data_IF_322306532109
#
_entry.id   IF_322306532109
#
_cell.length_a   1.000
_cell.length_b   1.000
_cell.length_c   1.000
_cell.angle_alpha   90.00
_cell.angle_beta   90.00
_cell.angle_gamma   90.00
#
_symmetry.space_group_name_H-M   'P 1'
#
loop_
_entity.id
_entity.type
_entity.pdbx_description
1 polymer ?
#
# COMPACT_ATOMS: atom_id res chain seq x y z
N UNK A 1 14.39 30.40 24.39
CA UNK A 1 14.35 30.49 22.62
C UNK A 1 13.01 30.92 22.13
N UNK A 2 12.89 32.26 21.60
CA UNK A 2 11.86 32.88 21.35
C UNK A 2 11.69 32.01 19.65
N UNK A 3 10.98 31.69 19.38
CA UNK A 3 11.05 31.34 17.77
C UNK A 3 10.07 32.51 17.61
N UNK A 4 10.25 33.80 16.42
CA UNK A 4 10.02 34.81 15.87
C UNK A 4 9.00 34.32 15.30
N UNK A 5 7.67 34.09 15.21
CA UNK A 5 6.28 33.71 15.05
C UNK A 5 5.84 35.12 13.91
N UNK A 6 6.77 35.02 12.89
CA UNK A 6 6.41 36.66 11.58
C UNK A 6 5.76 35.95 11.16
N UNK A 7 4.47 36.30 11.42
CA UNK A 7 3.35 36.01 10.46
C UNK A 7 3.82 36.81 9.10
N UNK A 8 3.57 36.62 7.91
CA UNK A 8 3.76 37.15 6.63
C UNK A 8 2.45 36.64 5.71
N UNK A 9 2.07 37.47 4.61
CA UNK A 9 1.35 37.55 3.47
C UNK A 9 2.11 37.33 2.35
N UNK A 10 1.87 35.58 2.02
CA UNK A 10 2.35 35.23 0.72
C UNK A 10 0.94 35.73 -0.22
N UNK A 11 1.96 35.54 -2.02
CA UNK A 11 0.54 35.64 -2.94
C UNK A 11 0.46 34.52 -3.94
N UNK A 12 -0.27 34.25 -4.72
CA UNK A 12 0.24 33.47 -5.46
C UNK A 12 -1.26 33.34 -6.66
N UNK A 13 -0.47 33.17 -8.23
CA UNK A 13 -2.13 33.61 -8.84
C UNK A 13 -3.12 32.11 -9.10
N UNK A 14 -4.28 31.93 -8.88
CA UNK A 14 -5.13 31.12 -8.95
C UNK A 14 -5.69 31.63 -10.38
N UNK A 15 -5.95 31.09 -11.05
CA UNK A 15 -6.89 31.15 -12.38
C UNK A 15 -8.16 30.43 -11.84
N UNK A 16 -9.24 31.58 -12.16
CA UNK A 16 -11.04 31.24 -11.98
C UNK A 16 -11.19 29.79 -12.49
N UNK A 17 -10.95 29.49 -13.40
CA UNK A 17 -10.88 28.13 -14.00
C UNK A 17 -10.66 26.63 -13.26
N UNK A 18 -9.55 27.28 -12.54
CA UNK A 18 -8.91 25.80 -11.81
C UNK A 18 -9.56 26.34 -10.03
N UNK A 19 -9.95 27.40 -9.38
CA UNK A 19 -10.32 27.49 -8.60
C UNK A 19 -11.23 26.71 -7.57
N UNK A 20 -12.72 26.08 -8.27
CA UNK A 20 -13.16 24.92 -7.99
C UNK A 20 -12.98 24.00 -7.70
N UNK A 21 -11.77 23.66 -8.62
CA UNK A 21 -11.30 22.42 -8.42
C UNK A 21 -10.28 21.96 -7.74
N UNK A 22 -9.31 23.11 -7.28
CA UNK A 22 -8.65 23.51 -5.98
C UNK A 22 -9.59 23.36 -4.55
N UNK A 23 -10.23 24.14 -4.66
CA UNK A 23 -10.88 24.69 -3.49
C UNK A 23 -11.82 23.45 -2.90
N UNK A 24 -12.40 22.57 -3.76
CA UNK A 24 -12.90 21.75 -3.20
C UNK A 24 -14.78 22.35 -3.11
N UNK A 25 -15.96 20.98 -3.55
CA UNK A 25 -16.72 21.17 -2.72
C UNK A 25 -17.13 21.83 -1.32
N UNK A 26 -17.50 23.25 -1.09
CA UNK A 26 -17.72 23.94 0.17
C UNK A 26 -16.56 24.04 0.84
N UNK A 27 -15.45 24.51 -0.14
CA UNK A 27 -14.25 24.69 0.35
C UNK A 27 -13.54 24.01 1.36
N UNK A 28 -13.96 22.03 1.34
CA UNK A 28 -13.44 21.56 2.04
C UNK A 28 -12.06 21.45 1.38
N UNK A 29 -11.16 21.61 0.33
CA UNK A 29 -9.65 20.97 -0.05
C UNK A 29 -9.09 22.34 1.30
N UNK A 30 -9.72 23.35 0.89
CA UNK A 30 -8.95 25.08 1.53
C UNK A 30 -9.41 24.85 3.36
N UNK A 31 -10.22 24.26 3.66
CA UNK A 31 -10.60 23.71 4.81
C UNK A 31 -9.59 23.07 5.86
N UNK A 32 -9.46 22.16 4.91
CA UNK A 32 -7.89 21.06 5.63
C UNK A 32 -6.21 21.69 5.03
N UNK A 33 -6.00 22.27 4.25
CA UNK A 33 -5.03 23.43 4.29
C UNK A 33 -4.67 24.29 5.51
N UNK A 34 -5.67 24.95 5.58
CA UNK A 34 -6.05 25.88 6.85
C UNK A 34 -5.79 25.47 8.16
N UNK A 35 -6.69 24.53 8.08
CA UNK A 35 -5.88 23.45 9.74
C UNK A 35 -5.17 22.64 9.79
N UNK A 36 -4.25 22.31 8.83
CA UNK A 36 -3.27 21.29 8.28
C UNK A 36 -1.87 21.90 8.96
N UNK A 37 -1.56 23.18 8.12
CA UNK A 37 -0.78 23.96 8.03
C UNK A 37 -0.55 25.48 8.74
N UNK A 38 -2.07 25.55 9.51
CA UNK A 38 -2.52 26.43 10.69
C UNK A 38 -1.72 27.88 9.60
N UNK A 39 -2.19 28.27 8.79
CA UNK A 39 -2.54 29.10 7.45
C UNK A 39 -4.23 29.81 7.46
N UNK A 40 -4.00 30.59 7.07
CA UNK A 40 -5.26 31.43 6.37
C UNK A 40 -5.17 32.03 5.08
N UNK A 41 -6.39 31.44 4.04
CA UNK A 41 -6.37 31.42 2.62
C UNK A 41 -7.62 32.27 2.42
N UNK A 42 -7.01 33.09 1.66
CA UNK A 42 -8.03 34.48 1.12
C UNK A 42 -7.84 34.35 -0.58
N UNK A 43 -9.24 33.81 -1.37
CA UNK A 43 -9.44 34.25 -2.60
C UNK A 43 -9.98 35.41 -3.08
N UNK A 44 -8.94 36.36 -4.01
CA UNK A 44 -10.18 37.48 -4.78
C UNK A 44 -8.99 37.37 -5.82
N UNK A 45 -9.97 37.83 -6.85
CA UNK A 45 -10.18 38.17 -8.48
C UNK A 45 -8.60 37.47 -8.99
N UNK A 46 -8.60 35.98 -8.74
CA UNK A 46 -7.61 35.25 -9.08
C UNK A 46 -6.58 35.38 -8.63
N UNK A 47 -6.34 35.63 -7.44
CA UNK A 47 -5.14 36.26 -6.74
C UNK A 47 -5.92 35.47 -5.07
N UNK A 48 -4.70 34.15 -4.81
CA UNK A 48 -5.35 33.80 -3.39
C UNK A 48 -3.90 34.26 -2.57
N UNK A 49 -4.08 34.73 -1.83
CA UNK A 49 -3.25 35.37 -0.27
C UNK A 49 -3.40 34.24 0.73
N UNK A 50 -1.65 33.87 1.51
CA UNK A 50 -1.47 32.71 2.18
C UNK A 50 -1.11 33.77 3.26
N UNK A 51 -1.58 33.68 4.52
CA UNK A 51 -1.88 34.19 5.52
C UNK A 51 -0.93 33.56 6.67
N UNK A 52 0.28 33.49 7.26
CA UNK A 52 0.62 32.93 8.43
C UNK A 52 2.04 33.05 8.56
N UNK A 53 2.47 31.87 9.77
CA UNK A 53 3.96 32.36 10.02
C UNK A 53 4.35 31.80 8.70
N UNK A 54 6.41 32.26 8.55
CA UNK A 54 6.87 31.92 7.00
C UNK A 54 6.60 31.03 6.64
N UNK A 55 7.34 29.55 7.54
CA UNK A 55 7.65 27.99 7.00
C UNK A 55 6.08 27.76 6.82
N UNK A 56 5.21 28.16 7.26
CA UNK A 56 3.93 27.65 6.87
C UNK A 56 3.17 28.08 5.53
N UNK A 57 3.66 29.17 5.86
CA UNK A 57 3.19 29.84 4.39
C UNK A 57 3.52 29.61 3.56
N UNK A 58 5.10 29.15 2.91
CA UNK A 58 5.79 28.71 2.39
C UNK A 58 5.22 27.43 1.75
N UNK A 59 4.66 26.32 2.59
CA UNK A 59 4.44 24.90 2.91
C UNK A 59 3.06 24.96 2.20
N UNK A 60 2.25 25.92 2.92
CA UNK A 60 1.16 25.85 1.90
C UNK A 60 0.58 26.72 0.70
N UNK A 61 1.74 27.86 0.16
CA UNK A 61 2.14 28.01 -1.23
C UNK A 61 2.46 26.97 -2.32
N UNK A 62 3.66 26.04 -1.62
CA UNK A 62 4.17 24.71 -2.41
C UNK A 62 2.59 23.83 -2.44
N UNK A 63 1.96 23.65 -1.49
CA UNK A 63 1.07 22.53 -1.93
C UNK A 63 -0.19 22.77 -2.79
N UNK A 64 -0.19 24.32 -2.75
CA UNK A 64 -1.33 24.82 -3.32
C UNK A 64 -0.91 24.75 -5.09
N UNK A 65 0.60 24.90 -5.23
CA UNK A 65 1.12 25.05 -6.54
C UNK A 65 0.79 23.51 -7.07
N UNK A 66 1.70 22.44 -6.31
CA UNK A 66 1.34 21.27 -6.47
C UNK A 66 -0.51 21.16 -7.30
N UNK A 67 -1.39 21.22 -6.21
CA UNK A 67 -2.50 20.92 -6.55
C UNK A 67 -2.83 21.96 -7.88
N UNK A 68 -2.59 23.20 -8.17
CA UNK A 68 -3.18 24.23 -9.41
C UNK A 68 -2.35 23.29 -10.65
N UNK A 69 -0.85 22.50 -10.74
CA UNK A 69 -0.32 21.66 -11.75
C UNK A 69 -1.01 20.33 -11.84
N UNK A 70 -1.54 19.89 -10.85
CA UNK A 70 -2.46 18.84 -11.06
C UNK A 70 -3.51 18.88 -11.97
N UNK A 71 -4.60 20.27 -11.48
CA UNK A 71 -5.53 20.74 -11.83
C UNK A 71 -5.68 21.59 -13.42
N UNK A 72 -4.46 22.17 -13.98
CA UNK A 72 -3.79 21.71 -15.43
C UNK A 72 -3.78 21.22 -16.06
N UNK A 73 -3.60 19.50 -15.77
CA UNK A 73 -2.81 18.51 -16.28
C UNK A 73 -4.64 18.07 -16.68
N UNK A 74 -5.17 18.67 -16.18
CA UNK A 74 -6.59 18.15 -16.17
C UNK A 74 -7.65 17.01 -15.06
N UNK A 75 -6.82 16.97 -14.43
CA UNK A 75 -7.05 15.72 -13.28
C UNK A 75 -8.15 16.63 -12.35
N UNK A 76 -9.04 15.87 -11.67
CA UNK A 76 -10.01 16.12 -10.32
C UNK A 76 -9.06 15.87 -9.69
N UNK A 77 -9.08 17.31 -8.26
CA UNK A 77 -8.74 17.26 -7.27
C UNK A 77 -9.59 16.47 -6.28
N UNK A 78 -9.15 15.51 -5.45
CA UNK A 78 -9.55 14.70 -3.99
C UNK A 78 -9.11 15.11 -3.06
N UNK A 79 -9.67 15.21 -2.12
CA UNK A 79 -9.15 15.19 -0.59
C UNK A 79 -8.23 14.85 -0.21
N UNK A 80 -7.84 13.34 -0.48
CA UNK A 80 -6.52 12.53 -0.86
C UNK A 80 -5.57 13.03 -1.56
N UNK A 81 -5.78 13.71 -2.69
CA UNK A 81 -4.49 14.37 -3.31
C UNK A 81 -4.31 15.91 -2.38
N UNK A 82 -4.64 16.38 -1.35
CA UNK A 82 -4.74 17.22 -0.59
C UNK A 82 -3.91 17.24 0.71
N UNK A 83 -4.50 15.67 1.04
CA UNK A 83 -3.73 15.17 2.64
C UNK A 83 -2.20 14.97 2.09
N UNK A 84 -2.17 14.10 0.82
CA UNK A 84 -1.08 13.84 0.04
C UNK A 84 0.23 15.35 -0.40
N UNK A 85 -0.29 16.16 -0.32
CA UNK A 85 0.70 17.29 -1.17
C UNK A 85 1.23 17.56 0.44
N UNK A 86 0.14 17.95 1.20
CA UNK A 86 0.41 18.33 2.95
C UNK A 86 1.30 17.38 3.41
N UNK A 87 1.45 16.34 3.63
CA UNK A 87 2.34 14.95 3.47
C UNK A 87 3.76 15.47 2.99
N UNK A 88 3.85 15.39 1.69
CA UNK A 88 5.07 15.61 0.89
C UNK A 88 5.38 17.30 0.98
N UNK A 89 4.83 17.67 1.56
CA UNK A 89 5.55 19.14 2.02
C UNK A 89 6.00 19.41 3.75
N UNK A 90 5.33 18.32 4.19
CA UNK A 90 5.63 18.53 5.75
C UNK A 90 6.94 17.01 5.88
N UNK A 91 7.46 16.75 4.75
CA UNK A 91 8.48 15.35 4.37
C UNK A 91 9.82 16.40 4.11
N UNK A 92 9.60 17.55 3.47
CA UNK A 92 10.65 17.58 2.70
C UNK A 92 11.15 16.96 1.40
N UNK A 93 10.15 16.14 1.04
CA UNK A 93 10.97 15.09 -0.38
C UNK A 93 11.02 15.54 -1.23
N UNK A 94 11.06 16.79 -1.67
CA UNK A 94 11.40 17.23 -2.90
C UNK A 94 10.67 16.40 -3.92
N UNK A 95 9.50 16.06 -3.70
CA UNK A 95 9.15 14.90 -4.95
C UNK A 95 7.46 15.69 -5.22
N UNK A 96 7.37 15.92 -6.36
CA UNK A 96 5.76 16.34 -7.27
C UNK A 96 5.01 15.55 -7.30
N UNK A 97 3.91 15.86 -6.74
CA UNK A 97 2.52 15.27 -7.26
C UNK A 97 2.29 14.93 -8.67
N UNK A 98 2.92 15.67 -9.51
CA UNK A 98 2.72 15.75 -10.66
C UNK A 98 3.76 14.69 -11.47
N UNK A 99 4.65 14.50 -11.14
CA UNK A 99 5.67 13.28 -11.24
C UNK A 99 4.55 11.52 -11.03
N UNK A 100 4.38 12.13 -10.01
CA UNK A 100 3.48 10.54 -9.38
C UNK A 100 2.37 10.54 -10.20
N UNK A 101 1.70 11.35 -10.78
CA UNK A 101 0.48 11.95 -11.53
C UNK A 101 0.85 11.25 -13.23
N UNK A 102 1.84 11.44 -13.20
CA UNK A 102 2.41 10.78 -14.62
C UNK A 102 2.82 9.44 -14.70
N UNK A 103 3.24 8.76 -13.55
CA UNK A 103 3.71 7.40 -13.91
C UNK A 103 2.32 6.54 -14.73
N UNK A 104 1.83 6.53 -15.59
CA UNK A 104 0.94 5.33 -15.58
C UNK A 104 1.13 3.97 -15.96
N UNK A 105 1.29 3.07 -15.37
CA UNK A 105 1.39 1.84 -15.65
C UNK A 105 0.55 0.98 -16.66
N UNK A 106 -0.79 1.13 -16.44
CA UNK A 106 -1.62 0.65 -17.84
C UNK A 106 -2.91 1.29 -17.77
N UNK A 107 -3.90 0.53 -18.79
CA UNK A 107 -5.54 1.34 -18.41
C UNK A 107 -6.53 0.14 -18.06
N UNK A 108 -6.86 -0.05 -17.22
CA UNK A 108 -8.16 -0.87 -17.06
C UNK A 108 -9.15 -1.04 -18.29
N UNK A 109 -9.62 -1.96 -18.64
CA UNK A 109 -10.61 -2.44 -19.56
C UNK A 109 -11.91 -1.28 -20.02
N UNK A 110 -11.93 -0.42 -18.81
CA UNK A 110 -13.28 1.07 -18.79
C UNK A 110 -12.08 2.55 -18.87
N UNK A 111 -10.77 2.12 -19.68
CA UNK A 111 -10.03 3.05 -20.08
C UNK A 111 -9.89 3.93 -18.46
N UNK A 112 -9.62 3.79 -17.58
CA UNK A 112 -9.05 4.06 -16.14
C UNK A 112 -7.65 4.07 -16.08
N UNK A 113 -7.03 4.95 -16.44
CA UNK A 113 -5.11 5.20 -15.63
C UNK A 113 -4.95 4.06 -14.12
N UNK A 114 -4.00 3.34 -14.42
CA UNK A 114 -3.36 2.41 -12.78
C UNK A 114 -2.50 3.08 -13.16
N UNK A 115 -1.98 4.05 -12.05
CA UNK A 115 -0.94 4.55 -11.88
C UNK A 115 -0.78 4.79 -9.74
N UNK A 116 0.26 4.85 -9.61
CA UNK A 116 0.61 5.24 -8.36
C UNK A 116 0.28 6.10 -7.55
N UNK A 117 -0.81 6.61 -6.76
CA UNK A 117 -0.94 7.99 -5.60
C UNK A 117 -0.53 8.49 -4.71
N UNK A 118 0.73 7.42 -3.95
CA UNK A 118 1.53 8.29 -3.10
C UNK A 118 3.48 7.40 -3.38
N UNK A 119 3.84 8.46 -2.88
CA UNK A 119 5.46 7.77 -2.90
C UNK A 119 6.03 6.65 -2.68
N UNK A 120 5.29 6.32 -1.61
CA UNK A 120 5.77 4.72 -1.22
C UNK A 120 5.37 4.02 -1.96
N UNK A 121 3.82 3.84 -3.10
CA UNK A 121 3.56 3.29 -3.84
C UNK A 121 4.34 3.46 -5.54
N UNK A 122 5.35 5.01 -5.68
CA UNK A 122 5.55 5.02 -7.26
C UNK A 122 6.96 4.37 -6.57
N UNK A 123 7.87 4.88 -5.21
CA UNK A 123 8.67 3.39 -4.88
C UNK A 123 8.43 1.75 -4.94
N UNK A 124 7.58 1.60 -4.74
CA UNK A 124 7.30 0.35 -5.44
C UNK A 124 7.13 -0.06 -6.41
N UNK A 125 6.54 0.45 -7.33
CA UNK A 125 6.52 0.59 -8.75
C UNK A 125 7.64 0.41 -9.33
N UNK A 126 8.54 1.53 -8.64
CA UNK A 126 10.15 1.55 -9.53
C UNK A 126 10.94 0.41 -8.98
N UNK A 127 10.56 -0.04 -7.57
CA UNK A 127 11.66 -1.33 -7.24
C UNK A 127 11.17 -2.39 -8.30
N UNK A 128 10.19 -2.46 -8.49
CA UNK A 128 9.34 -3.78 -9.25
C UNK A 128 10.21 -3.60 -10.76
N UNK A 129 10.17 -2.30 -11.27
CA UNK A 129 10.45 -2.18 -12.91
C UNK A 129 12.34 -3.01 -12.70
N UNK A 130 13.16 -2.36 -11.64
CA UNK A 130 14.52 -2.14 -11.39
C UNK A 130 14.55 -3.99 -11.09
N UNK A 131 14.42 -4.44 -10.15
CA UNK A 131 14.37 -5.81 -9.30
C UNK A 131 13.92 -6.98 -9.65
N UNK A 132 14.37 -7.97 -9.47
CA UNK A 132 14.11 -9.05 -9.76
C UNK A 132 13.33 -9.35 -8.88
N UNK A 133 13.53 -9.61 -7.64
CA UNK A 133 12.80 -9.94 -6.46
C UNK A 133 12.14 -8.56 -5.69
N UNK A 134 11.11 -8.50 -5.32
CA UNK A 134 10.29 -7.53 -4.61
C UNK A 134 9.36 -7.72 -3.33
N UNK A 135 10.06 -7.18 -2.14
CA UNK A 135 8.77 -7.12 -0.98
C UNK A 135 8.19 -6.04 -1.03
N UNK A 136 6.62 -6.04 -1.51
CA UNK A 136 5.69 -5.14 -0.88
C UNK A 136 5.18 -4.87 0.40
N UNK A 137 5.34 -4.84 1.29
CA UNK A 137 4.91 -4.96 2.75
C UNK A 137 3.85 -3.95 3.54
N UNK A 138 2.69 -4.07 3.82
CA UNK A 138 2.26 -2.40 4.37
C UNK A 138 0.78 -3.61 4.74
N UNK A 139 0.23 -2.06 5.28
CA UNK A 139 -1.02 -2.41 5.65
C UNK A 139 -2.06 -2.71 4.64
N UNK A 140 -3.14 -3.07 4.70
CA UNK A 140 -4.64 -3.16 3.99
C UNK A 140 -4.94 -2.00 3.14
N UNK A 141 -5.19 -1.46 2.02
CA UNK A 141 -5.88 -0.65 1.58
C UNK A 141 -4.17 -0.31 1.07
N UNK A 142 -3.16 -0.25 1.06
CA UNK A 142 -2.13 0.59 0.37
C UNK A 142 -1.88 0.04 -1.31
N UNK A 143 -2.57 -0.82 -1.70
CA UNK A 143 -2.80 -0.89 -3.03
C UNK A 143 -1.83 -1.73 -3.66
N UNK A 144 -0.86 -2.75 -2.86
CA UNK A 144 0.18 -3.45 -3.31
C UNK A 144 -0.15 -4.65 -4.52
N UNK A 145 -0.87 -5.15 -4.21
CA UNK A 145 -1.16 -6.53 -4.84
C UNK A 145 -1.98 -6.04 -5.80
N UNK A 146 -2.46 -5.41 -6.40
CA UNK A 146 -3.53 -4.58 -7.13
C UNK A 146 -1.92 -3.55 -8.40
N UNK A 147 -1.11 -3.19 -7.78
CA UNK A 147 -0.19 -2.70 -8.45
C UNK A 147 0.97 -3.61 -8.68
N UNK A 148 1.22 -4.47 -8.24
CA UNK A 148 2.32 -5.73 -8.53
C UNK A 148 1.01 -6.49 -10.13
N UNK A 149 -0.23 -6.44 -9.94
CA UNK A 149 -0.88 -7.27 -11.40
C UNK A 149 -0.90 -6.35 -12.13
N UNK A 150 -1.36 -5.24 -11.97
CA UNK A 150 -0.83 -4.32 -13.21
C UNK A 150 0.00 -4.20 -14.14
N UNK A 151 1.51 -4.16 -13.44
CA UNK A 151 2.86 -4.24 -13.42
C UNK A 151 3.02 -5.89 -14.61
N UNK A 152 2.56 -6.86 -13.71
CA UNK A 152 2.70 -8.21 -14.16
C UNK A 152 1.60 -8.49 -15.86
N UNK A 153 0.78 -7.72 -15.70
CA UNK A 153 -0.02 -7.84 -16.89
C UNK A 153 0.52 -6.60 -17.67
N UNK A 154 1.67 -5.78 -17.49
CA UNK A 154 1.93 -4.89 -18.58
C UNK A 154 3.47 -5.42 -19.25
N UNK A 155 3.79 -6.24 -18.13
CA UNK A 155 4.54 -6.75 -18.80
C UNK A 155 4.73 -8.29 -19.22
N UNK A 156 3.43 -8.59 -19.18
CA UNK A 156 3.04 -9.52 -20.10
C UNK A 156 2.50 -9.27 -21.46
N UNK A 157 2.26 -8.30 -21.71
CA UNK A 157 1.65 -7.88 -23.05
C UNK A 157 2.93 -6.89 -23.41
N UNK A 158 4.01 -6.69 -22.97
CA UNK A 158 5.03 -6.01 -23.76
C UNK A 158 6.13 -7.25 -23.94
N UNK A 159 5.72 -8.32 -23.41
CA UNK A 159 6.29 -9.67 -24.28
C UNK A 159 7.97 -9.85 -23.10
N UNK A 160 7.92 -8.99 -22.40
CA UNK A 160 9.02 -9.05 -21.19
C UNK A 160 9.06 -10.57 -20.57
N UNK A 161 7.81 -10.97 -20.73
CA UNK A 161 7.55 -12.42 -19.50
C UNK A 161 6.46 -13.16 -20.79
N UNK A 162 6.68 -14.23 -20.80
CA UNK A 162 6.09 -16.07 -21.22
C UNK A 162 4.52 -15.95 -20.09
N UNK A 163 4.37 -15.77 -19.15
CA UNK A 163 3.33 -16.11 -18.30
C UNK A 163 3.68 -15.28 -17.04
N UNK A 164 2.18 -15.29 -16.58
CA UNK A 164 1.52 -14.63 -15.37
C UNK A 164 1.80 -16.03 -14.27
N UNK A 165 1.97 -15.83 -12.70
CA UNK A 165 2.26 -17.04 -11.72
C UNK A 165 1.52 -15.50 -11.06
N UNK A 166 -0.22 -16.59 -10.31
CA UNK A 166 -0.63 -15.84 -8.57
C UNK A 166 -0.53 -16.66 -8.07
N UNK A 167 -0.14 -16.69 -6.95
CA UNK A 167 -0.55 -17.60 -6.04
C UNK A 167 -0.34 -17.21 -4.53
N UNK A 168 -0.93 -17.40 -3.88
CA UNK A 168 -1.79 -17.54 -2.12
C UNK A 168 -1.62 -18.77 -1.52
N UNK A 169 -0.90 -18.31 -0.35
CA UNK A 169 -0.89 -19.77 0.99
C UNK A 169 -2.48 -19.84 0.96
N UNK A 170 -3.08 -21.28 0.56
CA UNK A 170 -3.89 -21.47 1.00
C UNK A 170 -3.74 -21.42 2.67
N UNK A 171 -4.37 -20.75 3.76
CA UNK A 171 -4.70 -21.24 4.87
C UNK A 171 -6.14 -21.09 5.35
N UNK A 172 -6.66 -22.14 6.23
CA UNK A 172 -7.73 -21.77 6.35
C UNK A 172 -7.48 -21.39 7.69
N UNK A 173 -8.20 -20.18 8.36
CA UNK A 173 -9.04 -19.38 9.28
C UNK A 173 -9.26 -20.77 10.24
N UNK A 174 -8.71 -21.58 10.64
CA UNK A 174 -9.28 -22.33 11.93
C UNK A 174 -9.84 -23.37 11.35
N UNK A 175 -10.34 -23.34 10.04
CA UNK A 175 -10.93 -24.74 9.70
C UNK A 175 -10.02 -25.98 8.87
N UNK A 176 -9.93 -26.70 8.77
CA UNK A 176 -9.91 -27.73 8.30
C UNK A 176 -10.11 -27.92 6.53
N UNK A 177 -9.51 -27.57 5.60
CA UNK A 177 -9.77 -28.05 4.43
C UNK A 177 -10.48 -29.07 3.80
N UNK A 178 -10.73 -29.74 4.98
CA UNK A 178 -11.61 -31.34 5.01
C UNK A 178 -12.82 -31.41 4.76
N UNK A 179 -13.25 -30.22 5.36
CA UNK A 179 -14.30 -29.93 6.07
C UNK A 179 -15.90 -29.27 4.61
N UNK A 180 -15.19 -28.71 4.10
CA UNK A 180 -15.95 -28.16 2.72
C UNK A 180 -16.37 -29.41 1.66
N UNK A 181 -17.26 -28.96 1.19
CA UNK A 181 -17.94 -29.84 0.17
C UNK A 181 -17.67 -29.42 -1.09
N UNK A 182 -16.84 -30.46 -1.95
CA UNK A 182 -16.30 -30.13 -3.59
C UNK A 182 -14.66 -30.76 -3.66
N UNK A 183 -13.89 -30.54 -5.06
CA UNK A 183 -12.89 -30.82 -4.98
C UNK A 183 -12.14 -30.37 -4.33
N UNK A 184 -10.72 -29.95 -4.49
CA UNK A 184 -9.56 -29.17 -4.08
C UNK A 184 -9.65 -27.68 -4.52
N UNK A 185 -10.07 -27.63 -5.71
CA UNK A 185 -10.49 -26.73 -6.66
C UNK A 185 -11.51 -25.26 -6.25
N UNK A 186 -12.40 -26.06 -6.03
CA UNK A 186 -13.68 -25.44 -5.50
C UNK A 186 -13.63 -25.10 -4.24
N UNK A 187 -12.59 -25.62 -3.39
CA UNK A 187 -12.79 -24.99 -1.90
C UNK A 187 -11.68 -23.37 -1.72
N UNK A 188 -10.63 -23.81 -3.15
CA UNK A 188 -9.36 -22.75 -2.36
C UNK A 188 -10.01 -21.34 -3.36
N UNK A 189 -10.73 -21.73 -4.16
CA UNK A 189 -11.40 -20.85 -5.30
C UNK A 189 -12.24 -19.36 -4.58
N UNK A 190 -12.41 -19.25 -3.52
CA UNK A 190 -13.27 -18.19 -3.17
C UNK A 190 -11.82 -17.34 -2.35
N UNK A 191 -10.90 -17.84 -1.89
CA UNK A 191 -9.47 -17.52 -1.85
C UNK A 191 -8.60 -16.70 -2.31
N UNK A 192 -8.94 -17.16 -4.42
CA UNK A 192 -8.33 -16.32 -4.99
C UNK A 192 -9.13 -15.42 -5.91
N UNK A 193 -10.69 -15.48 -5.30
CA UNK A 193 -11.34 -14.72 -5.72
C UNK A 193 -11.03 -12.68 -6.15
N UNK A 194 -10.28 -11.98 -5.17
CA UNK A 194 -10.08 -10.69 -5.27
C UNK A 194 -9.25 -11.12 -6.55
N UNK A 195 -7.84 -11.95 -6.68
CA UNK A 195 -6.96 -12.18 -8.16
C UNK A 195 -7.85 -11.95 -8.62
N UNK A 196 -8.70 -12.62 -9.15
CA UNK A 196 -9.61 -12.74 -10.20
C UNK A 196 -10.17 -11.44 -10.65
N UNK A 197 -10.89 -10.47 -9.67
CA UNK A 197 -11.30 -9.49 -9.73
C UNK A 197 -10.74 -8.14 -10.66
N UNK A 198 -9.18 -8.53 -9.74
CA UNK A 198 -8.18 -6.70 -10.47
C UNK A 198 -8.09 -7.39 -11.81
N UNK A 199 -7.56 -8.81 -12.43
CA UNK A 199 -7.19 -9.24 -13.41
C UNK A 199 -8.49 -9.35 -15.03
N UNK A 200 -9.74 -9.35 -13.99
CA UNK A 200 -10.69 -9.05 -14.79
C UNK A 200 -10.84 -7.32 -15.26
N UNK A 201 -10.43 -6.45 -13.99
CA UNK A 201 -10.97 -5.03 -14.47
C UNK A 201 -9.88 -4.53 -15.56
N UNK A 202 -8.50 -4.98 -15.06
CA UNK A 202 -7.21 -4.35 -16.09
C UNK A 202 -6.67 -5.46 -17.20
N UNK A 203 -7.81 -6.50 -17.49
CA UNK A 203 -7.07 -7.10 -18.77
C UNK A 203 -8.67 -7.27 -19.28
N UNK A 204 -9.46 -7.14 -19.05
CA UNK A 204 -11.07 -7.71 -19.18
C UNK A 204 -10.85 -9.46 -19.02
N UNK A 205 -12.72 -9.68 -18.68
CA UNK A 205 -12.80 -11.52 -18.57
C UNK A 205 -12.54 -12.08 -20.30
N UNK A 206 -12.93 -11.83 -21.10
CA UNK A 206 -12.35 -12.87 -21.83
C UNK A 206 -11.40 -12.73 -22.51
N UNK A 207 -10.10 -11.72 -22.31
CA UNK A 207 -8.96 -11.82 -22.66
C UNK A 207 -8.18 -13.02 -21.42
N UNK A 208 -8.18 -12.80 -19.92
CA UNK A 208 -8.35 -13.23 -19.01
C UNK A 208 -8.28 -14.57 -18.71
N UNK A 209 -9.54 -15.04 -19.50
CA UNK A 209 -10.08 -16.70 -19.80
C UNK A 209 -8.93 -17.06 -20.65
N UNK A 210 -9.58 -16.70 -22.25
CA UNK A 210 -8.42 -17.15 -23.04
C UNK A 210 -6.88 -17.08 -22.83
N UNK A 211 -6.01 -16.38 -22.14
CA UNK A 211 -5.14 -16.70 -21.51
C UNK A 211 -4.98 -17.93 -20.24
N UNK A 212 -5.92 -18.00 -19.62
CA UNK A 212 -5.55 -18.98 -18.52
C UNK A 212 -5.84 -20.64 -19.31
N UNK A 213 -6.98 -20.16 -20.61
CA UNK A 213 -7.37 -22.14 -21.10
C UNK A 213 -6.02 -22.07 -21.70
N UNK A 214 -5.12 -21.31 -22.26
CA UNK A 214 -3.92 -21.35 -22.57
C UNK A 214 -2.36 -21.81 -22.08
N UNK A 215 -2.63 -21.88 -20.20
CA UNK A 215 -1.79 -21.80 -19.91
C UNK A 215 -0.68 -20.78 -19.40
N UNK A 216 -1.51 -19.20 -20.02
CA UNK A 216 -0.22 -18.33 -20.03
C UNK A 216 -0.33 -17.10 -18.15
N UNK A 217 -2.06 -17.88 -18.31
CA UNK A 217 -2.32 -17.02 -16.63
C UNK A 217 -2.63 -18.35 -16.26
N UNK A 218 -1.73 -18.24 -14.75
CA UNK A 218 -2.00 -19.01 -13.97
C UNK A 218 -2.51 -18.31 -12.40
N UNK A 219 -3.55 -19.04 -11.54
CA UNK A 219 -3.71 -18.53 -10.29
C UNK A 219 -3.98 -20.04 -9.47
N UNK A 220 -2.74 -20.27 -8.71
CA UNK A 220 -2.77 -21.73 -8.11
C UNK A 220 -2.70 -21.29 -6.67
N UNK A 221 -2.51 -22.21 -5.50
CA UNK A 221 -2.37 -22.52 -4.02
C UNK A 221 -0.56 -22.55 -4.16
N UNK A 222 0.03 -22.03 -3.32
CA UNK A 222 1.17 -21.67 -3.57
C UNK A 222 1.48 -23.12 -3.00
N UNK A 223 0.84 -24.42 -2.34
CA UNK A 223 1.71 -25.61 -2.49
C UNK A 223 1.56 -26.30 -3.89
N UNK A 224 1.14 -25.55 -4.97
CA UNK A 224 1.03 -26.10 -6.50
C UNK A 224 2.35 -25.75 -6.74
N UNK A 225 3.32 -24.93 -6.40
CA UNK A 225 4.92 -24.40 -7.00
C UNK A 225 5.77 -25.44 -6.34
N UNK A 226 5.66 -26.28 -5.55
CA UNK A 226 6.69 -27.37 -5.27
C UNK A 226 7.21 -28.37 -6.25
N UNK A 227 8.27 -28.83 -6.30
CA UNK A 227 8.92 -28.92 -6.94
C UNK A 227 9.02 -28.75 -8.80
N UNK A 228 8.24 -27.29 -9.01
CA UNK A 228 8.41 -27.20 -10.12
C UNK A 228 9.61 -25.98 -10.65
N UNK A 229 9.93 -25.30 -11.39
CA UNK A 229 11.14 -23.99 -12.15
C UNK A 229 10.14 -23.51 -12.42
N UNK A 230 10.24 -22.39 -12.34
CA UNK A 230 9.53 -20.89 -12.69
C UNK A 230 10.15 -19.95 -13.55
N UNK A 231 10.53 -20.59 -14.76
CA UNK A 231 10.95 -19.59 -15.94
C UNK A 231 10.17 -19.02 -16.62
N UNK A 232 10.53 -17.29 -17.30
CA UNK A 232 10.08 -16.62 -17.94
C UNK A 232 9.08 -16.17 -17.88
N UNK A 233 8.59 -15.97 -16.26
CA UNK A 233 7.03 -15.83 -15.47
C UNK A 233 7.19 -14.43 -14.83
N UNK A 234 6.17 -13.73 -14.70
CA UNK A 234 5.55 -12.96 -13.82
C UNK A 234 5.14 -13.31 -12.76
N UNK A 235 5.45 -13.59 -11.38
CA UNK A 235 5.58 -14.22 -10.51
C UNK A 235 4.78 -13.49 -9.49
N UNK A 236 3.73 -13.32 -8.70
CA UNK A 236 3.01 -12.59 -7.37
C UNK A 236 2.61 -13.73 -6.19
N UNK A 237 3.37 -13.44 -5.20
CA UNK A 237 3.08 -14.21 -3.83
C UNK A 237 2.26 -13.25 -3.25
N UNK A 238 0.57 -13.53 -3.05
CA UNK A 238 -0.31 -12.75 -2.50
C UNK A 238 -0.84 -13.40 -0.92
N UNK A 239 -0.50 -12.62 0.43
CA UNK A 239 -1.03 -12.66 1.67
C UNK A 239 0.01 -13.55 2.06
N UNK A 240 1.74 -13.26 2.02
CA UNK A 240 3.05 -13.61 2.35
C UNK A 240 3.00 -14.08 3.72
N UNK A 241 2.42 -12.60 4.20
CA UNK A 241 2.66 -12.78 6.03
C UNK A 241 2.16 -14.48 6.59
N UNK A 242 1.18 -14.65 5.94
CA UNK A 242 0.75 -16.22 5.92
C UNK A 242 1.12 -17.48 5.88
N UNK A 243 2.74 -17.67 5.21
CA UNK A 243 3.00 -18.33 4.96
C UNK A 243 4.19 -18.47 6.28
N UNK A 244 4.67 -20.15 6.44
CA UNK A 244 5.53 -20.59 7.13
C UNK A 244 7.04 -20.42 6.51
N UNK A 245 7.82 -20.31 7.43
CA UNK A 245 9.67 -19.89 6.97
C UNK A 245 10.03 -21.44 5.77
N UNK A 246 9.66 -22.43 5.72
CA UNK A 246 9.51 -23.36 5.11
C UNK A 246 8.99 -23.59 3.41
N UNK A 247 7.74 -22.86 3.64
CA UNK A 247 7.06 -22.56 2.72
C UNK A 247 7.56 -21.77 1.75
N UNK A 248 7.60 -20.26 2.79
CA UNK A 248 8.73 -18.95 1.55
C UNK A 248 9.87 -19.67 1.13
N UNK A 249 10.79 -20.41 1.90
CA UNK A 249 11.82 -20.67 1.01
C UNK A 249 11.97 -21.40 0.19
N UNK A 250 10.87 -22.55 0.05
CA UNK A 250 10.15 -23.31 -1.11
C UNK A 250 9.88 -22.37 -2.14
N UNK A 251 9.06 -21.58 -1.80
CA UNK A 251 8.34 -20.85 -3.33
C UNK A 251 9.92 -20.10 -3.69
N UNK A 252 10.84 -19.15 -3.26
CA UNK A 252 11.75 -18.18 -3.47
C UNK A 252 13.12 -19.36 -4.21
N UNK A 253 13.41 -20.17 -3.88
CA UNK A 253 13.82 -21.52 -4.95
C UNK A 253 13.55 -22.28 -6.11
N UNK A 254 12.05 -21.60 -6.47
CA UNK A 254 11.62 -22.00 -7.73
C UNK A 254 11.60 -20.68 -8.79
N UNK A 255 12.11 -19.90 -8.37
CA UNK A 255 12.53 -18.71 -9.36
C UNK A 255 13.69 -19.03 -10.56
N UNK A 256 13.03 -19.54 -11.78
CA UNK A 256 13.69 -19.55 -12.52
C UNK A 256 14.68 -18.15 -13.95
N UNK A 257 14.94 -18.47 -14.68
CA UNK A 257 15.49 -17.78 -15.53
C UNK A 257 14.56 -16.84 -16.06
N UNK A 258 14.77 -15.85 -16.48
CA UNK A 258 13.86 -14.39 -16.74
C UNK A 258 13.14 -14.01 -16.54
N UNK A 259 12.47 -14.58 -15.19
CA UNK A 259 11.16 -14.49 -13.85
C UNK A 259 11.31 -13.51 -12.98
N UNK A 260 10.60 -12.57 -12.94
CA UNK A 260 10.68 -11.17 -11.94
C UNK A 260 9.04 -11.92 -10.71
N UNK A 261 9.64 -11.32 -9.73
CA UNK A 261 8.72 -12.20 -8.34
C UNK A 261 8.38 -11.25 -7.14
N UNK A 262 7.45 -10.46 -7.40
CA UNK A 262 6.96 -9.70 -6.28
C UNK A 262 5.86 -10.76 -5.21
N UNK A 263 6.67 -10.34 -3.90
CA UNK A 263 5.56 -10.55 -2.49
C UNK A 263 4.94 -9.76 -2.04
N UNK A 264 3.81 -10.30 -1.75
CA UNK A 264 3.02 -9.02 -0.62
C UNK A 264 2.47 -9.61 0.58
N UNK A 265 2.48 -8.63 1.65
CA UNK A 265 1.89 -9.07 2.45
C UNK A 265 1.88 -7.85 3.48
N UNK A 266 1.01 -8.44 4.95
CA UNK A 266 0.66 -7.29 5.74
C UNK A 266 1.38 -7.87 6.85
N UNK A 267 2.27 -7.59 7.36
CA UNK A 267 2.36 -8.21 8.54
C UNK A 267 1.77 -7.92 9.88
N UNK A 268 0.82 -7.39 9.86
CA UNK A 268 -0.15 -6.66 11.47
C UNK A 268 -0.98 -8.16 11.16
N UNK A 269 -1.98 -8.49 10.08
CA UNK A 269 -2.86 -9.40 9.40
C UNK A 269 -2.31 -10.98 9.36
N UNK A 270 -1.62 -11.48 10.18
CA UNK A 270 -1.48 -13.14 10.51
C UNK A 270 -2.05 -13.92 10.85
N UNK A 271 -2.53 -14.92 10.27
CA UNK A 271 -4.09 -16.28 10.30
C UNK A 271 -3.26 -17.15 10.71
N UNK A 272 -1.94 -17.83 11.02
CA UNK A 272 -1.12 -18.50 11.57
C UNK A 272 -1.42 -19.00 12.94
N UNK A 273 -1.45 -20.20 12.83
CA UNK A 273 -1.14 -20.70 14.27
C UNK A 273 -0.38 -20.20 15.30
N UNK A 274 -0.61 -20.03 17.02
CA UNK A 274 0.05 -19.12 17.47
C UNK A 274 1.36 -20.35 17.80
N UNK A 275 2.27 -19.15 18.02
CA UNK A 275 3.61 -19.53 18.18
C UNK A 275 4.28 -19.87 16.75
N UNK A 276 3.74 -20.17 15.69
CA UNK A 276 3.95 -19.88 14.49
C UNK A 276 4.99 -18.85 13.92
N UNK A 277 6.23 -18.45 13.36
CA UNK A 277 6.79 -17.70 12.77
C UNK A 277 6.39 -17.70 11.25
N UNK A 278 6.09 -16.19 10.88
CA UNK A 278 5.67 -16.06 9.56
C UNK A 278 6.79 -15.96 8.34
N UNK A 279 6.88 -16.39 7.60
CA UNK A 279 7.62 -16.83 6.39
C UNK A 279 8.04 -15.33 5.75
N UNK A 280 7.24 -14.56 5.90
CA UNK A 280 7.79 -12.89 5.28
C UNK A 280 8.58 -12.60 6.30
N UNK A 281 8.25 -12.61 7.74
CA UNK A 281 9.36 -11.76 8.60
C UNK A 281 10.94 -12.44 8.43
N UNK A 282 10.97 -13.59 8.77
CA UNK A 282 12.30 -14.36 8.56
C UNK A 282 12.92 -13.95 7.09
N UNK A 283 11.86 -14.14 5.59
CA UNK A 283 12.60 -13.61 4.85
C UNK A 283 13.07 -12.31 4.64
N UNK A 284 12.26 -11.24 5.41
CA UNK A 284 13.13 -9.81 5.61
C UNK A 284 13.84 -9.88 6.39
N UNK A 285 14.17 -10.45 7.46
CA UNK A 285 15.66 -10.79 8.21
C UNK A 285 16.85 -10.96 7.15
N UNK A 286 16.54 -12.50 6.35
CA UNK A 286 17.57 -13.32 6.53
C UNK A 286 18.51 -12.55 4.58
N UNK A 287 17.02 -12.15 3.91
CA UNK A 287 17.16 -11.80 2.63
C UNK A 287 17.73 -10.56 2.29
N UNK A 288 17.40 -9.38 3.45
CA UNK A 288 17.97 -8.04 3.73
C UNK A 288 19.40 -7.45 2.73
N UNK A 289 20.59 -8.15 2.66
CA UNK A 289 21.44 -8.28 2.21
C UNK A 289 21.72 -8.65 1.29
N UNK A 290 20.93 -9.58 0.34
CA UNK A 290 20.80 -10.10 -0.72
C UNK A 290 20.42 -8.86 -2.32
N UNK A 291 21.81 -9.22 -2.91
CA UNK A 291 21.60 -8.18 -3.95
C UNK A 291 20.52 -8.41 -5.02
N UNK A 292 19.46 -7.62 -5.81
CA UNK A 292 18.83 -7.74 -6.69
C UNK A 292 17.23 -7.85 -5.81
N UNK A 293 17.22 -8.20 -5.00
CA UNK A 293 16.12 -7.98 -3.97
C UNK A 293 15.78 -6.75 -3.04
N UNK A 294 14.45 -6.16 -3.40
CA UNK A 294 13.92 -4.84 -2.78
C UNK A 294 12.76 -4.90 -1.62
N UNK A 295 13.15 -4.33 -0.59
CA UNK A 295 12.23 -4.03 0.48
C UNK A 295 11.60 -2.67 0.57
N UNK A 296 9.71 -3.20 0.07
CA UNK A 296 9.61 -1.65 -0.09
C UNK A 296 8.41 -1.81 1.17
N UNK A 297 8.18 -0.98 2.40
CA UNK A 297 7.34 -0.53 3.41
C UNK A 297 6.41 0.71 2.91
N UNK A 298 5.20 0.03 2.78
CA UNK A 298 3.69 1.05 2.41
C UNK A 298 3.23 1.06 4.32
N UNK A 299 3.10 2.34 4.34
CA UNK A 299 2.72 2.78 5.85
C UNK A 299 0.93 3.27 5.71
N UNK A 300 0.42 3.72 6.85
CA UNK A 300 -0.96 4.11 7.13
C UNK A 300 -0.85 5.33 5.75
N UNK A 301 0.13 6.04 5.86
CA UNK A 301 -0.12 7.44 4.23
C UNK A 301 -0.39 6.30 3.27
N UNK A 302 0.20 5.46 2.37
CA UNK A 302 0.23 5.10 1.55
C UNK A 302 -1.41 4.32 1.39
N UNK A 303 -2.31 4.51 2.31
CA UNK A 303 -3.36 3.79 2.03
C UNK A 303 -4.58 4.68 1.40
N UNK A 304 -5.58 4.05 0.12
CA UNK A 304 -5.98 4.78 -0.40
C UNK A 304 -7.34 3.95 -0.18
N UNK A 305 -8.17 4.73 0.65
CA UNK A 305 -9.55 3.91 1.03
C UNK A 305 -10.55 5.36 0.69
N UNK A 306 -12.02 4.92 0.58
CA UNK A 306 -13.15 5.85 0.55
C UNK A 306 -12.94 6.57 2.01
N UNK A 307 -12.90 7.97 2.54
CA UNK A 307 -13.43 8.57 3.79
C UNK A 307 -14.13 7.67 4.94
N UNK A 308 -15.31 7.58 4.37
CA UNK A 308 -16.16 6.68 5.76
C UNK A 308 -15.26 5.95 6.01
N UNK A 309 -14.66 4.82 5.05
CA UNK A 309 -14.09 3.43 5.44
C UNK A 309 -12.80 3.53 6.30
N UNK A 310 -12.18 4.99 6.18
CA UNK A 310 -10.79 5.07 7.29
C UNK A 310 -11.64 5.37 8.28
N UNK A 311 -12.81 5.86 8.20
CA UNK A 311 -13.65 6.55 9.87
C UNK A 311 -13.58 5.46 10.63
N UNK A 312 -14.72 4.37 9.90
CA UNK A 312 -15.09 2.89 10.21
C UNK A 312 -13.48 1.83 11.15
N UNK A 313 -12.35 2.21 9.97
CA UNK A 313 -11.08 1.14 10.41
C UNK A 313 -11.15 2.40 12.41
N UNK A 314 -11.02 3.70 12.00
CA UNK A 314 -10.26 4.03 13.35
C UNK A 314 -10.74 3.94 14.42
N UNK A 315 -12.40 4.00 14.41
CA UNK A 315 -13.83 3.26 14.84
C UNK A 315 -12.87 2.27 15.85
N UNK A 316 -13.01 1.21 15.05
CA UNK A 316 -12.45 -0.39 15.61
C UNK A 316 -11.20 -0.56 15.88
N UNK A 317 -10.08 0.52 15.32
CA UNK A 317 -8.57 0.52 16.15
C UNK A 317 -8.91 0.98 17.93
N UNK A 318 -9.74 2.22 17.95
CA UNK A 318 -9.91 3.24 19.03
C UNK A 318 -10.25 1.94 20.11
N UNK A 319 -11.50 1.05 19.65
CA UNK A 319 -12.35 0.20 20.68
C UNK A 319 -11.17 -0.89 21.00
N UNK A 320 -10.52 -1.50 19.91
CA UNK A 320 -9.60 -2.72 20.36
C UNK A 320 -8.72 -2.08 21.47
N UNK A 321 -8.06 -1.05 21.23
CA UNK A 321 -6.59 -0.55 21.99
C UNK A 321 -7.43 0.00 23.15
N UNK A 322 -8.75 0.60 23.63
CA UNK A 322 -9.60 0.21 24.92
C UNK A 322 -9.50 -1.03 25.42
N UNK A 323 -9.96 -2.19 24.90
CA UNK A 323 -9.99 -3.36 25.26
C UNK A 323 -9.27 -4.27 25.77
N UNK A 324 -7.92 -3.65 25.23
CA UNK A 324 -7.13 -4.35 25.68
C UNK A 324 -6.45 -3.77 26.92
N UNK A 325 -6.54 -4.91 28.13
CA UNK A 325 -6.37 -4.38 29.34
C UNK A 325 -4.50 -4.28 29.58
N UNK A 326 -4.25 -2.80 30.31
CA UNK A 326 -3.23 -2.53 30.80
C UNK A 326 -2.73 -3.68 31.37
N UNK A 327 -1.50 -4.65 31.48
CA UNK A 327 -0.76 -5.14 32.42
C UNK A 327 0.03 -4.33 33.07
N UNK A 328 -0.84 -4.22 34.24
CA UNK A 328 0.04 -3.65 35.12
C UNK A 328 1.23 -4.51 35.87
N UNK A 329 2.50 -4.39 35.52
CA UNK A 329 3.24 -4.95 35.92
C UNK A 329 3.34 -4.97 37.65
N UNK A 330 2.76 -5.10 38.30
CA UNK A 330 2.69 -5.74 39.75
C UNK A 330 4.12 -5.50 40.43
N UNK A 331 4.78 -4.78 40.52
CA UNK A 331 6.03 -5.25 41.38
C UNK A 331 5.78 -5.82 42.72
N UNK A 332 5.93 -7.53 42.98
CA UNK A 332 5.82 -8.33 43.78
C UNK A 332 7.37 -7.85 44.78
N UNK A 333 6.97 -7.18 45.88
CA UNK A 333 7.36 -6.63 47.36
C UNK A 333 7.59 -7.87 47.93
N UNK A 334 8.95 -8.31 48.04
CA UNK A 334 9.40 -9.48 49.04
C UNK A 334 9.52 -8.71 50.12
N UNK A 335 8.13 -9.96 50.76
CA UNK A 335 7.99 -9.37 52.08
C UNK A 335 9.09 -10.83 53.33
N UNK A 336 10.31 -10.19 53.06
CA UNK A 336 11.37 -11.47 54.11
C UNK A 336 10.72 -11.51 55.42
N UNK A 337 10.16 -12.86 55.40
CA UNK A 337 9.74 -13.06 56.84
C UNK A 337 11.23 -14.03 57.44
N UNK A 338 11.89 -12.98 58.82
CA UNK A 338 12.71 -14.02 59.68
C UNK A 338 11.91 -14.73 60.47
N UNK A 339 11.93 -16.02 60.20
CA UNK A 339 12.20 -16.78 61.24
C UNK A 339 13.61 -17.04 62.36
N UNK A 340 12.55 -16.41 63.69
CA UNK A 340 13.25 -16.52 64.94
C UNK A 340 12.98 -18.14 65.58
N UNK A 341 14.39 -18.98 65.45
CA UNK A 341 14.83 -19.77 66.62
C UNK A 341 14.68 -19.27 67.72
N UNK A 342 13.75 -20.50 68.06
CA UNK A 342 13.80 -20.35 69.46
C UNK A 342 13.51 -22.07 70.23
N UNK A 343 14.76 -22.58 70.96
CA UNK A 343 14.34 -23.94 71.44
C UNK A 343 14.09 -25.08 70.37
#
# INVERSE_FOLDING_TARGET
MNSNNNMIELQMELPIEHEKKVFGQFDEHIKILERSLAVTLISRDGVLKIVGPASNAARAKECLTQLLELSRRGNDITTQNVNYAISLVMEDSGSSLAEIDSDCICHTVAGRPVKPKTLGQKAYVDAIREKMIVFGVGPAGTVKTYLAMAMAITAFRNDEVGRIILTRPAIEAGEKLGFLPGDLQSKIDPYLRPLYDALYQIMGAESFQKNMEKGLIEVAPLAYMRGRTLDNAFIILDEAQNTTPAQMKMFLTRIGFGSKVIVTGDASQKDLPSGTRSGLDVAMQVLKKVDGISFCELTSKDVVRHPLVQKIVQAYDEYEKKAKPENHSGRAKSTTRKRRENK
#
